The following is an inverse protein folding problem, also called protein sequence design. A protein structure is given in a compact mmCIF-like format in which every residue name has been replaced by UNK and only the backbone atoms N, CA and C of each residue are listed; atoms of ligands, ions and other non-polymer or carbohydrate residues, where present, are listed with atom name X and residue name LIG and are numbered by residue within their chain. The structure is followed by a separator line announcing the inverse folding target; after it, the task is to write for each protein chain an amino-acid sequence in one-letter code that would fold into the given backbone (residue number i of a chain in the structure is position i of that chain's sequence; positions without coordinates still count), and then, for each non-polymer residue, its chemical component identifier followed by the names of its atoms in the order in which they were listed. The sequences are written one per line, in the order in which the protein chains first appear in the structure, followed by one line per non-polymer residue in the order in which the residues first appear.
data_IF_554461956108
#
_entry.id   IF_554461956108
#
_cell.length_a   1.000
_cell.length_b   1.000
_cell.length_c   1.000
_cell.angle_alpha   90.00
_cell.angle_beta   90.00
_cell.angle_gamma   90.00
#
_symmetry.space_group_name_H-M   'P 1'
#
loop_
_entity.id
_entity.type
_entity.pdbx_description
1 polymer ?
#
# COMPACT_ATOMS: atom_id res chain seq x y z
N UNK A 1 47.71 -13.02 -14.16
CA UNK A 1 47.55 -14.50 -14.04
C UNK A 1 47.01 -14.35 -12.82
N UNK A 2 46.19 -14.43 -12.13
CA UNK A 2 45.39 -14.96 -11.31
C UNK A 2 44.40 -14.64 -11.07
N UNK A 3 43.30 -15.85 -11.18
CA UNK A 3 41.60 -16.37 -11.45
C UNK A 3 40.93 -15.46 -10.10
N UNK A 4 40.07 -14.79 -10.74
CA UNK A 4 39.01 -14.17 -9.55
C UNK A 4 37.78 -15.36 -9.33
N UNK A 5 37.35 -15.63 -8.46
CA UNK A 5 36.61 -17.24 -8.17
C UNK A 5 35.37 -16.56 -8.27
N UNK A 6 34.59 -16.92 -9.09
CA UNK A 6 33.38 -16.88 -9.56
C UNK A 6 32.18 -16.73 -8.64
N UNK A 7 31.55 -15.53 -8.51
CA UNK A 7 30.35 -15.02 -7.43
C UNK A 7 29.58 -15.78 -7.81
N UNK A 8 29.41 -17.26 -8.26
CA UNK A 8 28.02 -17.80 -7.84
C UNK A 8 27.19 -17.51 -6.78
N UNK A 9 25.91 -17.01 -6.94
CA UNK A 9 25.13 -16.93 -5.81
C UNK A 9 24.78 -18.22 -5.19
N UNK A 10 25.00 -18.43 -3.90
CA UNK A 10 24.71 -19.55 -3.40
C UNK A 10 22.90 -19.75 -3.50
N UNK A 11 22.83 -20.92 -3.44
CA UNK A 11 21.40 -21.49 -3.93
C UNK A 11 20.21 -21.29 -2.36
N UNK A 12 20.29 -20.77 -1.59
CA UNK A 12 19.68 -20.29 -0.38
C UNK A 12 19.01 -19.35 0.05
N UNK A 13 19.35 -18.07 -1.01
CA UNK A 13 18.48 -17.16 -0.79
C UNK A 13 17.06 -16.94 -1.76
N UNK A 14 16.13 -18.22 -2.07
CA UNK A 14 15.18 -18.01 -2.05
C UNK A 14 14.60 -17.23 -1.08
N UNK A 15 13.53 -16.32 -1.55
CA UNK A 15 12.50 -15.34 -0.32
C UNK A 15 11.40 -16.48 0.35
N UNK A 16 11.50 -16.47 1.72
CA UNK A 16 11.00 -17.06 2.18
C UNK A 16 9.68 -17.26 2.43
N UNK A 17 9.45 -18.18 0.99
CA UNK A 17 8.04 -18.73 0.85
C UNK A 17 7.74 -18.87 2.17
N UNK A 18 5.66 -18.13 2.62
CA UNK A 18 5.44 -18.47 3.85
C UNK A 18 4.82 -19.99 3.29
N UNK A 19 5.60 -21.29 3.69
CA UNK A 19 5.30 -22.51 3.60
C UNK A 19 4.61 -22.64 5.11
N UNK A 20 3.58 -23.16 5.09
CA UNK A 20 2.65 -23.30 5.98
C UNK A 20 3.81 -24.54 7.31
N UNK A 21 3.73 -23.15 8.54
CA UNK A 21 4.20 -24.66 9.29
C UNK A 21 3.82 -25.55 9.64
N UNK A 22 4.18 -26.96 9.38
CA UNK A 22 3.35 -28.09 10.42
C UNK A 22 3.08 -29.27 9.17
N UNK A 23 2.34 -29.05 8.63
CA UNK A 23 1.15 -29.83 7.21
C UNK A 23 1.24 -29.64 5.97
N UNK A 24 1.49 -30.32 4.76
CA UNK A 24 1.44 -29.97 3.56
C UNK A 24 -0.21 -30.05 3.69
N UNK A 25 -0.72 -28.76 4.21
CA UNK A 25 -2.07 -28.35 4.02
C UNK A 25 -2.98 -28.86 2.42
N UNK A 26 -3.96 -28.77 2.82
CA UNK A 26 -4.38 -28.97 1.55
C UNK A 26 -4.96 -27.85 0.98
N UNK A 27 -3.86 -27.27 0.13
CA UNK A 27 -4.00 -25.61 -0.06
C UNK A 27 -5.29 -26.06 -1.55
N UNK A 28 -6.34 -24.95 -0.97
CA UNK A 28 -7.32 -25.13 -1.80
C UNK A 28 -6.75 -23.86 -2.79
N UNK A 29 -6.10 -24.61 -3.88
CA UNK A 29 -5.69 -24.37 -5.44
C UNK A 29 -6.77 -23.97 -6.27
N UNK A 30 -7.44 -22.81 -6.07
CA UNK A 30 -8.66 -22.53 -6.88
C UNK A 30 -8.39 -21.10 -7.83
N UNK A 31 -7.55 -21.26 -9.53
CA UNK A 31 -7.95 -20.36 -9.81
C UNK A 31 -9.43 -19.80 -10.59
N UNK A 32 -9.50 -18.85 -10.80
CA UNK A 32 -10.52 -18.38 -11.47
C UNK A 32 -10.62 -18.93 -13.05
N UNK A 33 -11.63 -19.68 -13.27
CA UNK A 33 -11.45 -20.07 -15.03
C UNK A 33 -13.51 -19.54 -15.24
N UNK A 34 -13.58 -18.79 -16.20
CA UNK A 34 -14.43 -18.33 -16.52
C UNK A 34 -15.60 -19.56 -16.79
N UNK A 35 -16.71 -19.13 -16.56
CA UNK A 35 -17.84 -19.91 -16.24
C UNK A 35 -18.65 -19.88 -18.03
N UNK A 36 -19.07 -20.93 -18.51
CA UNK A 36 -20.17 -21.03 -19.56
C UNK A 36 -20.97 -20.22 -19.53
N UNK A 37 -21.50 -19.30 -19.90
CA UNK A 37 -22.50 -17.97 -20.28
C UNK A 37 -23.16 -17.88 -21.50
N UNK A 38 -24.30 -17.65 -21.56
CA UNK A 38 -25.01 -17.13 -22.37
C UNK A 38 -25.84 -15.90 -22.44
N UNK A 39 -26.52 -15.28 -23.64
CA UNK A 39 -27.28 -14.05 -23.10
C UNK A 39 -28.60 -14.64 -22.63
N UNK A 40 -29.26 -14.25 -21.83
CA UNK A 40 -30.17 -15.27 -20.78
C UNK A 40 -31.78 -13.90 -21.42
N UNK A 41 -31.48 -13.11 -21.94
CA UNK A 41 -32.29 -12.39 -22.48
C UNK A 41 -33.55 -13.85 -23.38
N UNK A 42 -32.66 -13.52 -24.75
CA UNK A 42 -33.37 -14.98 -25.56
C UNK A 42 -33.61 -16.14 -24.92
N UNK A 43 -33.01 -16.68 -23.89
CA UNK A 43 -33.53 -17.88 -23.00
C UNK A 43 -34.29 -17.46 -22.24
N UNK A 44 -34.62 -16.35 -21.71
CA UNK A 44 -35.66 -16.16 -20.83
C UNK A 44 -37.39 -16.50 -21.94
N UNK A 45 -37.08 -15.87 -23.20
CA UNK A 45 -38.43 -15.67 -23.86
C UNK A 45 -38.36 -17.13 -24.30
N UNK A 46 -37.47 -18.22 -24.75
CA UNK A 46 -37.81 -19.35 -25.16
C UNK A 46 -38.06 -20.37 -23.63
N UNK A 47 -37.83 -20.45 -22.48
CA UNK A 47 -38.17 -20.63 -21.39
C UNK A 47 -39.88 -20.42 -21.40
N UNK A 48 -40.00 -19.03 -21.27
CA UNK A 48 -41.18 -18.21 -21.73
C UNK A 48 -42.58 -19.30 -22.78
N UNK A 49 -41.77 -18.96 -23.68
CA UNK A 49 -42.53 -19.90 -24.81
C UNK A 49 -42.75 -21.62 -24.59
N UNK A 50 -41.69 -21.57 -24.07
CA UNK A 50 -42.00 -23.60 -23.78
C UNK A 50 -42.63 -23.87 -22.57
N UNK A 51 -42.54 -22.78 -21.56
CA UNK A 51 -43.73 -23.11 -20.21
C UNK A 51 -45.03 -22.87 -20.76
N UNK A 52 -45.43 -21.82 -21.63
CA UNK A 52 -46.46 -21.51 -22.02
C UNK A 52 -47.68 -22.56 -22.59
N UNK A 53 -46.66 -22.81 -24.30
CA UNK A 53 -46.77 -24.01 -24.96
C UNK A 53 -46.87 -25.42 -24.10
N UNK A 54 -46.15 -25.72 -23.12
CA UNK A 54 -46.31 -26.88 -21.88
C UNK A 54 -47.67 -26.32 -21.30
N UNK A 55 -48.45 -25.69 -21.00
CA UNK A 55 -49.36 -25.69 -20.13
C UNK A 55 -50.78 -25.65 -21.54
N UNK A 56 -50.67 -25.12 -22.45
CA UNK A 56 -51.48 -25.31 -23.54
C UNK A 56 -51.80 -26.70 -23.98
N UNK A 57 -50.67 -27.33 -24.49
CA UNK A 57 -50.40 -29.27 -24.35
C UNK A 57 -50.81 -29.59 -23.32
N UNK A 58 -50.65 -29.44 -22.13
CA UNK A 58 -51.10 -29.84 -21.06
C UNK A 58 -52.73 -30.05 -20.68
N UNK A 59 -53.53 -28.68 -21.03
CA UNK A 59 -55.02 -27.95 -21.12
C UNK A 59 -55.20 -28.87 -22.67
N UNK A 60 -54.88 -28.94 -23.66
CA UNK A 60 -55.80 -29.52 -24.80
C UNK A 60 -55.59 -30.95 -24.84
N UNK A 61 -54.75 -31.65 -23.60
CA UNK A 61 -54.62 -32.62 -24.26
C UNK A 61 -55.51 -33.44 -23.16
N UNK A 62 -55.96 -32.73 -22.01
CA UNK A 62 -57.45 -33.06 -20.71
C UNK A 62 -58.26 -32.84 -21.62
N UNK A 63 -58.96 -31.75 -22.27
CA UNK A 63 -60.01 -31.91 -23.12
C UNK A 63 -59.76 -32.96 -24.10
N UNK A 64 -59.13 -32.88 -24.58
CA UNK A 64 -59.12 -34.18 -25.83
C UNK A 64 -59.05 -35.63 -25.52
N UNK A 65 -58.55 -36.34 -24.33
CA UNK A 65 -58.39 -37.39 -23.59
C UNK A 65 -57.04 -38.35 -24.26
N UNK A 66 -55.95 -36.84 -24.61
CA UNK A 66 -54.74 -37.73 -25.68
C UNK A 66 -53.51 -37.65 -24.13
N UNK A 67 -53.32 -38.78 -23.55
CA UNK A 67 -52.43 -38.95 -22.54
C UNK A 67 -51.28 -38.54 -23.06
N UNK A 68 -50.55 -38.60 -24.51
CA UNK A 68 -49.27 -38.26 -24.88
C UNK A 68 -49.22 -36.81 -24.40
N UNK A 69 -50.57 -35.95 -24.75
CA UNK A 69 -50.28 -34.34 -25.18
C UNK A 69 -49.78 -33.93 -23.41
N UNK A 70 -50.79 -34.58 -22.56
CA UNK A 70 -50.51 -34.00 -21.35
C UNK A 70 -48.72 -34.50 -21.00
N UNK A 71 -48.75 -35.96 -21.00
CA UNK A 71 -46.70 -36.08 -20.53
C UNK A 71 -46.25 -35.51 -21.36
N UNK A 72 -46.09 -35.40 -22.52
CA UNK A 72 -45.41 -34.24 -23.22
C UNK A 72 -45.47 -32.72 -22.97
N UNK A 73 -46.72 -32.25 -22.70
CA UNK A 73 -46.58 -30.60 -21.80
C UNK A 73 -45.75 -30.52 -20.33
N UNK A 74 -46.32 -31.63 -19.61
CA UNK A 74 -45.45 -32.42 -18.36
C UNK A 74 -44.21 -31.88 -18.17
N UNK A 75 -43.63 -32.68 -19.28
CA UNK A 75 -42.20 -32.76 -19.20
C UNK A 75 -41.13 -31.36 -19.90
N UNK A 76 -42.29 -30.88 -20.72
CA UNK A 76 -42.18 -29.25 -21.02
C UNK A 76 -41.93 -28.55 -20.44
N UNK A 77 -43.18 -28.51 -19.33
CA UNK A 77 -43.15 -27.30 -17.87
C UNK A 77 -41.74 -27.86 -17.14
N UNK A 78 -41.69 -28.60 -17.16
CA UNK A 78 -40.66 -29.30 -16.05
C UNK A 78 -39.46 -28.86 -16.60
N UNK A 79 -39.02 -29.01 -17.98
CA UNK A 79 -37.73 -28.36 -18.20
C UNK A 79 -37.59 -27.38 -18.45
N UNK A 80 -38.60 -26.20 -18.84
CA UNK A 80 -38.59 -25.07 -18.90
C UNK A 80 -38.34 -24.05 -17.24
N UNK A 81 -38.74 -25.17 -16.21
CA UNK A 81 -38.92 -24.86 -14.66
C UNK A 81 -37.05 -24.98 -14.72
N UNK A 82 -36.73 -26.37 -14.76
CA UNK A 82 -35.74 -26.28 -14.60
C UNK A 82 -34.24 -25.96 -15.46
N UNK A 83 -34.73 -25.23 -16.44
CA UNK A 83 -33.93 -24.39 -16.79
C UNK A 83 -33.91 -22.69 -17.04
N UNK A 84 -34.94 -22.73 -15.97
CA UNK A 84 -35.66 -20.98 -15.50
C UNK A 84 -33.84 -20.95 -14.00
N UNK A 85 -33.26 -22.01 -13.45
CA UNK A 85 -32.43 -22.23 -12.19
C UNK A 85 -31.32 -21.70 -12.58
N UNK A 86 -30.76 -21.40 -14.11
CA UNK A 86 -29.91 -21.15 -14.54
C UNK A 86 -29.60 -19.74 -14.25
N UNK A 87 -30.97 -18.82 -14.83
CA UNK A 87 -30.84 -17.62 -14.79
C UNK A 87 -30.28 -17.21 -14.28
N UNK A 88 -29.38 -15.73 -13.94
CA UNK A 88 -28.69 -14.89 -13.14
C UNK A 88 -28.37 -13.62 -13.65
N UNK A 89 -28.79 -12.87 -12.75
CA UNK A 89 -28.62 -11.53 -13.18
C UNK A 89 -27.35 -11.04 -12.11
N UNK A 90 -26.60 -10.41 -13.10
CA UNK A 90 -24.79 -9.77 -12.45
C UNK A 90 -24.82 -8.22 -12.90
N UNK A 91 -24.71 -7.60 -11.41
CA UNK A 91 -24.86 -5.92 -11.55
C UNK A 91 -23.37 -5.78 -11.97
N UNK A 92 -23.13 -4.63 -12.67
CA UNK A 92 -21.72 -3.55 -13.14
C UNK A 92 -21.23 -3.88 -11.59
N UNK A 93 -19.79 -3.87 -11.88
CA UNK A 93 -18.98 -3.81 -10.86
C UNK A 93 -19.01 -5.43 -10.04
N UNK A 94 -19.65 -6.30 -10.47
CA UNK A 94 -20.12 -7.26 -9.50
C UNK A 94 -20.02 -8.98 -10.48
N UNK A 95 -18.84 -9.79 -9.67
CA UNK A 95 -18.99 -10.82 -10.22
C UNK A 95 -19.57 -12.46 -9.73
N UNK A 96 -20.57 -13.39 -10.74
CA UNK A 96 -21.17 -14.43 -9.97
C UNK A 96 -20.29 -15.53 -9.93
N UNK A 97 -19.95 -16.30 -9.05
CA UNK A 97 -19.06 -17.43 -8.83
C UNK A 97 -20.13 -18.50 -8.64
N UNK A 98 -20.04 -19.36 -9.73
CA UNK A 98 -20.81 -20.18 -10.00
C UNK A 98 -20.84 -21.92 -9.56
N UNK A 99 -21.24 -22.40 -8.70
CA UNK A 99 -20.71 -23.76 -8.02
C UNK A 99 -21.56 -24.74 -8.73
N UNK A 100 -22.28 -26.08 -8.68
CA UNK A 100 -22.51 -27.10 -9.23
C UNK A 100 -22.48 -28.63 -8.00
N UNK A 101 -23.27 -28.46 -7.26
CA UNK A 101 -23.34 -29.41 -6.34
C UNK A 101 -21.98 -29.22 -5.51
N UNK A 102 -21.26 -28.34 -4.99
CA UNK A 102 -20.30 -28.02 -4.08
C UNK A 102 -19.03 -27.89 -5.02
N UNK A 103 -19.10 -27.94 -6.01
CA UNK A 103 -17.90 -28.07 -7.19
C UNK A 103 -17.57 -26.76 -8.03
N UNK A 104 -17.07 -25.98 -7.81
CA UNK A 104 -16.63 -24.79 -8.58
C UNK A 104 -16.69 -25.17 -10.20
N UNK A 105 -17.77 -24.17 -10.76
CA UNK A 105 -17.55 -24.45 -12.21
C UNK A 105 -16.64 -23.23 -12.87
N UNK A 106 -17.09 -21.80 -12.28
CA UNK A 106 -16.28 -20.95 -12.91
C UNK A 106 -17.10 -20.00 -12.51
N UNK A 107 -16.77 -18.50 -13.02
CA UNK A 107 -17.65 -17.17 -13.02
C UNK A 107 -17.59 -16.52 -13.86
N UNK A 108 -18.85 -15.90 -13.84
CA UNK A 108 -19.57 -14.69 -14.76
C UNK A 108 -19.49 -13.24 -14.29
N UNK A 109 -18.35 -12.53 -15.45
CA UNK A 109 -18.15 -11.11 -15.20
C UNK A 109 -19.24 -10.29 -16.20
N UNK A 110 -19.62 -11.02 -17.26
CA UNK A 110 -20.30 -10.43 -17.92
C UNK A 110 -21.50 -10.12 -17.21
N UNK A 111 -22.26 -8.62 -17.58
CA UNK A 111 -23.16 -8.08 -16.59
C UNK A 111 -24.49 -8.23 -17.23
N UNK A 112 -25.61 -8.11 -16.45
CA UNK A 112 -27.11 -8.42 -17.19
C UNK A 112 -27.51 -9.66 -16.81
N UNK A 113 -28.31 -10.21 -17.88
CA UNK A 113 -29.05 -11.46 -17.31
C UNK A 113 -28.03 -12.72 -18.17
N UNK A 114 -27.66 -13.11 -17.25
CA UNK A 114 -26.64 -14.35 -18.40
C UNK A 114 -27.58 -15.31 -17.88
N UNK A 115 -27.11 -16.88 -18.82
CA UNK A 115 -27.85 -18.31 -18.68
C UNK A 115 -26.37 -18.80 -18.16
N UNK A 116 -26.71 -19.32 -16.79
CA UNK A 116 -25.84 -20.51 -16.59
C UNK A 116 -25.83 -22.13 -16.56
N UNK A 117 -25.27 -23.36 -16.04
CA UNK A 117 -26.05 -24.37 -15.76
C UNK A 117 -26.50 -24.29 -15.22
N UNK A 118 -27.95 -25.37 -15.24
CA UNK A 118 -29.14 -25.03 -14.33
C UNK A 118 -28.76 -25.70 -12.86
N UNK A 119 -29.39 -25.85 -12.28
CA UNK A 119 -29.32 -26.00 -10.62
C UNK A 119 -27.93 -26.15 -10.30
N UNK A 120 -27.39 -25.02 -10.38
CA UNK A 120 -26.17 -24.30 -9.65
C UNK A 120 -26.58 -23.54 -8.71
N UNK A 121 -25.67 -22.83 -7.92
CA UNK A 121 -25.72 -21.93 -6.45
C UNK A 121 -24.50 -21.08 -7.22
N UNK A 122 -24.74 -19.73 -6.41
CA UNK A 122 -23.81 -18.45 -7.02
C UNK A 122 -23.49 -17.29 -5.75
N UNK A 123 -22.63 -17.67 -5.71
CA UNK A 123 -22.68 -16.19 -4.77
C UNK A 123 -21.55 -14.62 -5.79
N UNK A 124 -22.36 -13.84 -5.15
CA UNK A 124 -21.69 -12.48 -5.97
C UNK A 124 -20.54 -12.23 -5.28
N UNK A 125 -19.58 -11.91 -5.80
CA UNK A 125 -18.61 -11.20 -4.85
C UNK A 125 -18.78 -9.46 -6.05
N UNK A 126 -18.02 -8.91 -5.19
CA UNK A 126 -17.93 -7.09 -5.47
C UNK A 126 -16.35 -7.20 -6.42
N UNK A 127 -16.39 -6.52 -7.28
CA UNK A 127 -14.99 -6.32 -7.89
C UNK A 127 -15.06 -5.09 -7.94
N UNK A 128 -15.26 -3.71 -7.49
CA UNK A 128 -15.34 -2.54 -7.42
C UNK A 128 -13.62 -2.57 -6.17
N UNK A 129 -13.56 -1.25 -6.42
CA UNK A 129 -12.19 -0.92 -5.82
C UNK A 129 -13.23 -0.50 -4.12
N UNK A 130 -12.55 -0.91 -3.41
CA UNK A 130 -12.77 -0.72 -1.99
C UNK A 130 -11.81 -0.03 -1.56
N UNK A 131 -11.79 0.67 -0.38
CA UNK A 131 -11.02 1.29 0.84
C UNK A 131 -11.51 1.44 2.02
N UNK A 132 -10.37 1.35 2.55
CA UNK A 132 -10.21 1.10 4.28
C UNK A 132 -9.37 1.79 4.96
N UNK A 133 -9.61 1.80 6.13
CA UNK A 133 -8.36 3.08 7.12
C UNK A 133 -8.11 1.76 8.37
N UNK A 134 -7.14 1.56 8.24
CA UNK A 134 -5.99 0.74 9.27
C UNK A 134 -6.11 2.14 10.66
N UNK A 135 -7.05 2.11 11.50
CA UNK A 135 -7.25 2.83 12.43
C UNK A 135 -5.46 3.04 13.20
N UNK A 136 -5.20 4.30 13.57
CA UNK A 136 -4.11 4.62 14.19
C UNK A 136 -3.75 3.41 15.42
N UNK A 137 -2.48 3.11 15.32
CA UNK A 137 -1.52 2.19 16.12
C UNK A 137 -0.81 2.43 16.64
N UNK A 138 -0.01 2.24 18.29
CA UNK A 138 0.85 2.32 18.64
C UNK A 138 1.86 1.63 18.26
N UNK A 139 3.14 1.99 17.52
CA UNK A 139 4.22 1.01 17.55
C UNK A 139 6.04 1.98 17.64
N UNK A 140 6.73 0.80 17.89
CA UNK A 140 8.16 1.71 18.17
C UNK A 140 8.53 1.27 16.20
N UNK A 141 9.76 2.21 16.34
CA UNK A 141 10.03 3.06 15.11
C UNK A 141 11.46 2.03 15.27
N UNK A 142 12.12 2.23 14.05
CA UNK A 142 13.45 1.14 14.09
C UNK A 142 14.31 1.65 15.42
N UNK A 143 14.49 3.08 16.19
CA UNK A 143 14.83 3.30 17.26
C UNK A 143 13.93 3.02 18.10
N UNK A 144 13.05 2.67 18.52
CA UNK A 144 12.75 2.10 19.73
C UNK A 144 11.78 3.51 20.04
N UNK A 145 11.45 4.43 19.53
CA UNK A 145 10.35 5.08 19.77
C UNK A 145 9.43 4.83 19.49
N UNK A 146 8.04 5.15 20.94
CA UNK A 146 7.03 4.59 20.51
C UNK A 146 5.56 5.83 19.32
N UNK A 147 5.49 5.07 18.24
CA UNK A 147 4.56 6.42 17.61
C UNK A 147 3.31 5.63 16.94
N UNK A 148 2.32 6.71 16.60
CA UNK A 148 1.35 6.22 16.48
C UNK A 148 1.19 6.69 14.74
N UNK A 149 0.73 5.44 14.17
CA UNK A 149 0.44 5.25 12.45
C UNK A 149 -0.59 4.81 12.36
N UNK A 150 -0.99 5.11 10.88
CA UNK A 150 -2.39 4.78 10.46
C UNK A 150 -2.20 4.44 9.00
N UNK A 151 -2.81 3.99 8.01
CA UNK A 151 -3.37 4.01 6.85
C UNK A 151 -4.29 3.59 6.04
N UNK A 152 -4.41 4.31 4.49
CA UNK A 152 -5.58 3.91 3.96
C UNK A 152 -4.92 2.67 3.02
N UNK A 153 -5.42 1.82 2.74
CA UNK A 153 -5.65 1.04 1.84
C UNK A 153 -6.88 0.79 0.61
N UNK A 154 -6.28 0.92 -0.52
CA UNK A 154 -6.97 0.79 -1.65
C UNK A 154 -6.74 -0.49 -2.42
N UNK A 155 -8.13 -1.67 -2.38
CA UNK A 155 -7.89 -2.78 -3.05
C UNK A 155 -8.67 -3.04 -3.57
N UNK A 156 -9.14 -3.91 -4.72
CA UNK A 156 -10.08 -4.78 -5.58
C UNK A 156 -10.06 -6.16 -5.78
N UNK A 157 -11.05 -6.76 -6.07
CA UNK A 157 -11.24 -8.50 -6.30
C UNK A 157 -10.70 -8.79 -7.64
N UNK A 158 -9.13 -9.13 -7.71
CA UNK A 158 -8.63 -9.45 -9.11
C UNK A 158 -8.93 -11.06 -9.22
N UNK A 159 -8.99 -11.75 -8.23
CA UNK A 159 -9.52 -13.14 -8.37
C UNK A 159 -10.79 -13.59 -7.45
N UNK A 160 -11.73 -13.75 -8.23
CA UNK A 160 -13.13 -13.71 -7.06
C UNK A 160 -13.68 -15.41 -7.01
N UNK A 161 -12.53 -16.70 -7.52
CA UNK A 161 -12.40 -17.74 -7.04
C UNK A 161 -11.81 -17.83 -5.43
N UNK A 162 -10.70 -17.22 -5.85
CA UNK A 162 -9.86 -17.55 -4.01
C UNK A 162 -10.41 -16.30 -3.42
N UNK A 163 -10.80 -15.19 -3.58
CA UNK A 163 -12.02 -14.28 -2.85
C UNK A 163 -12.77 -15.12 -2.19
N UNK A 164 -13.45 -16.24 -2.64
CA UNK A 164 -14.85 -16.99 -2.48
C UNK A 164 -14.70 -17.86 -1.86
N UNK A 165 -13.33 -18.96 -1.69
CA UNK A 165 -13.06 -19.91 -1.30
C UNK A 165 -11.89 -19.89 -0.76
N UNK A 166 -11.00 -19.15 -1.07
CA UNK A 166 -9.68 -19.24 -0.24
C UNK A 166 -9.61 -19.04 1.16
N UNK A 167 -10.74 -18.24 1.21
CA UNK A 167 -10.51 -17.23 2.95
C UNK A 167 -12.12 -17.22 3.30
N UNK A 168 -12.42 -16.78 4.58
CA UNK A 168 -13.94 -17.18 5.31
C UNK A 168 -14.12 -15.90 4.79
N UNK A 169 -13.25 -14.64 5.06
CA UNK A 169 -13.82 -13.14 4.33
C UNK A 169 -12.55 -12.46 4.10
N UNK A 170 -12.36 -12.14 2.89
CA UNK A 170 -11.42 -11.52 2.16
C UNK A 170 -11.76 -10.09 2.99
N UNK A 171 -12.25 -9.53 3.11
CA UNK A 171 -12.17 -7.84 3.71
C UNK A 171 -11.91 -8.11 5.10
N UNK A 172 -12.16 -9.11 5.93
CA UNK A 172 -11.71 -9.02 7.14
C UNK A 172 -10.13 -9.46 7.25
N UNK A 173 -9.81 -10.14 6.22
CA UNK A 173 -8.43 -10.96 6.20
C UNK A 173 -7.21 -9.85 5.24
N UNK A 174 -8.04 -8.79 4.36
CA UNK A 174 -7.21 -8.07 4.18
C UNK A 174 -6.71 -7.20 5.15
N UNK A 175 -7.72 -6.53 5.93
CA UNK A 175 -7.81 -5.95 6.84
C UNK A 175 -6.44 -6.13 8.05
N UNK A 176 -7.19 -6.93 8.88
CA UNK A 176 -5.61 -7.53 9.41
C UNK A 176 -4.12 -7.85 9.02
N UNK A 177 -4.02 -8.11 7.71
CA UNK A 177 -2.94 -8.48 6.87
C UNK A 177 -2.32 -7.03 6.44
N UNK A 178 -2.94 -6.18 6.05
CA UNK A 178 -2.29 -4.71 6.69
C UNK A 178 -2.00 -4.43 7.39
N UNK A 179 -2.52 -4.42 8.70
CA UNK A 179 -2.40 -3.77 10.08
C UNK A 179 -1.18 -4.80 10.25
N UNK A 180 -0.86 -6.15 10.09
CA UNK A 180 0.46 -6.86 10.83
C UNK A 180 1.93 -5.90 9.94
N UNK A 181 1.26 -6.04 7.94
CA UNK A 181 2.48 -5.42 7.32
C UNK A 181 3.03 -3.63 7.90
N UNK A 182 1.78 -2.61 8.10
CA UNK A 182 1.85 -1.89 8.64
C UNK A 182 2.81 -1.71 9.85
N UNK A 183 2.46 -2.59 10.57
CA UNK A 183 3.28 -2.86 12.26
C UNK A 183 4.91 -3.49 11.53
N UNK A 184 4.98 -4.05 10.42
CA UNK A 184 6.30 -4.25 10.65
C UNK A 184 7.00 -3.51 9.32
N UNK A 185 6.56 -2.59 8.27
CA UNK A 185 7.23 -1.54 8.44
C UNK A 185 7.20 -0.95 8.81
N UNK A 186 6.99 -0.22 9.93
CA UNK A 186 6.75 0.91 11.16
C UNK A 186 8.12 0.73 11.73
N UNK A 187 8.23 -0.71 12.13
CA UNK A 187 9.42 -1.13 12.68
C UNK A 187 10.91 -1.47 12.23
N UNK A 188 10.79 -1.11 10.57
CA UNK A 188 11.74 -1.27 10.03
C UNK A 188 12.71 0.24 9.55
N UNK A 189 11.60 1.32 9.42
CA UNK A 189 12.08 2.38 9.70
C UNK A 189 12.13 3.68 10.18
N UNK A 190 13.09 4.43 10.91
CA UNK A 190 12.33 5.23 12.04
C UNK A 190 11.83 6.30 11.49
N UNK A 191 11.04 6.99 12.20
CA UNK A 191 10.24 8.00 12.70
C UNK A 191 10.97 9.42 11.39
N UNK A 192 12.34 9.79 12.35
CA UNK A 192 12.63 10.68 11.86
C UNK A 192 14.26 10.61 11.17
N UNK A 193 14.82 11.53 11.07
CA UNK A 193 16.16 11.11 10.49
C UNK A 193 16.91 12.02 12.02
N UNK A 194 17.52 11.95 12.96
CA UNK A 194 18.11 12.33 14.21
C UNK A 194 19.60 12.54 13.64
N UNK A 195 20.42 12.03 12.99
CA UNK A 195 21.59 12.20 12.77
C UNK A 195 22.34 13.70 12.59
N UNK A 196 21.46 14.61 12.98
CA UNK A 196 22.20 15.75 12.41
C UNK A 196 23.19 15.94 13.63
N UNK A 197 24.35 14.56 13.53
CA UNK A 197 25.43 15.48 14.28
C UNK A 197 26.44 15.06 13.65
N UNK A 198 27.20 16.08 13.65
CA UNK A 198 28.39 16.01 13.31
C UNK A 198 29.01 15.65 11.70
N UNK A 199 29.21 16.30 10.77
CA UNK A 199 29.96 15.86 9.92
C UNK A 199 29.98 14.87 8.76
N UNK A 200 28.57 14.36 8.74
CA UNK A 200 28.45 13.34 7.36
C UNK A 200 27.22 14.38 6.30
N UNK A 201 28.32 14.32 5.78
CA UNK A 201 27.48 14.79 4.43
C UNK A 201 27.11 13.38 3.66
N UNK A 202 26.67 12.58 3.86
CA UNK A 202 26.16 11.70 3.23
C UNK A 202 24.32 11.53 3.55
N UNK A 203 24.18 12.01 3.76
CA UNK A 203 22.54 12.33 3.94
C UNK A 203 21.86 11.53 3.15
N UNK A 204 22.20 11.51 1.94
CA UNK A 204 21.45 10.65 1.30
C UNK A 204 21.08 9.50 0.84
N UNK A 205 20.68 8.46 1.74
CA UNK A 205 19.93 7.17 1.56
C UNK A 205 19.35 6.42 3.20
N UNK A 206 18.88 7.29 3.88
CA UNK A 206 17.91 6.97 5.54
C UNK A 206 16.58 7.38 4.60
N UNK A 207 16.19 6.27 4.59
CA UNK A 207 14.34 6.00 4.23
C UNK A 207 14.03 6.33 5.54
N UNK A 208 13.14 7.53 5.91
CA UNK A 208 12.57 7.56 6.80
C UNK A 208 11.12 7.90 6.60
N UNK A 209 10.04 7.11 7.62
CA UNK A 209 8.35 7.49 7.59
C UNK A 209 7.37 8.77 7.54
N UNK A 210 8.61 9.91 7.49
CA UNK A 210 8.38 11.11 7.91
C UNK A 210 8.78 11.62 6.21
N UNK A 211 9.79 11.37 5.88
CA UNK A 211 10.35 12.45 4.38
C UNK A 211 10.36 11.55 3.57
N UNK A 212 10.13 10.20 3.45
CA UNK A 212 10.32 9.15 2.53
C UNK A 212 9.16 8.58 2.74
N UNK A 213 7.74 9.08 2.70
CA UNK A 213 6.15 8.64 2.85
C UNK A 213 5.80 8.03 1.42
N UNK A 214 6.24 8.08 0.63
CA UNK A 214 5.83 7.65 -1.13
C UNK A 214 6.46 6.81 -0.93
N UNK A 215 7.79 6.40 -0.38
CA UNK A 215 9.02 5.14 -0.84
C UNK A 215 8.62 4.21 0.25
N UNK A 216 8.21 4.46 1.55
CA UNK A 216 7.39 3.86 2.64
C UNK A 216 6.09 2.94 2.33
N UNK A 217 5.56 4.24 1.50
CA UNK A 217 3.45 3.75 1.30
C UNK A 217 4.01 2.40 -0.02
N UNK A 218 4.86 2.68 -0.65
CA UNK A 218 5.08 1.60 -1.78
C UNK A 218 5.90 0.32 -1.48
N UNK A 219 6.34 0.50 -0.50
CA UNK A 219 7.49 -1.25 0.57
C UNK A 219 6.07 -1.32 1.01
N UNK A 220 5.20 -0.44 1.59
CA UNK A 220 3.89 -1.38 2.25
C UNK A 220 2.79 -1.74 1.33
N UNK A 221 2.57 -1.16 0.39
CA UNK A 221 1.79 -1.56 -0.73
C UNK A 221 2.53 -2.85 -1.22
N UNK A 222 3.60 -3.41 -1.55
CA UNK A 222 3.97 -4.52 -1.61
C UNK A 222 4.24 -5.57 -0.69
N UNK A 223 4.42 -4.83 0.65
CA UNK A 223 4.23 -6.21 1.88
C UNK A 223 2.57 -6.34 1.79
N UNK A 224 2.07 -5.88 1.82
CA UNK A 224 0.73 -5.86 1.77
C UNK A 224 0.04 -6.86 0.74
N UNK A 225 0.99 -6.24 -0.54
CA UNK A 225 -0.04 -7.38 -1.34
C UNK A 225 0.85 -8.63 -1.46
N UNK A 226 2.08 -8.94 -1.07
CA UNK A 226 2.45 -10.14 -0.94
C UNK A 226 1.22 -11.23 -0.31
N UNK A 227 1.39 -10.66 1.06
CA UNK A 227 0.67 -10.64 2.23
C UNK A 227 -1.00 -11.55 1.93
N UNK A 228 -1.34 -10.95 0.87
CA UNK A 228 -3.10 -11.50 0.20
C UNK A 228 -3.20 -11.54 -0.74
N UNK A 229 -2.20 -12.15 -1.50
CA UNK A 229 -2.05 -12.57 -2.89
C UNK A 229 -2.93 -13.86 -2.82
N UNK A 230 -3.10 -14.54 -1.47
CA UNK A 230 -3.71 -16.04 -1.43
C UNK A 230 -5.28 -15.82 -1.34
N UNK A 231 -5.41 -14.39 -0.81
CA UNK A 231 -6.64 -14.16 -0.94
C UNK A 231 -7.89 -14.14 -2.25
N UNK A 232 -6.61 -13.54 -2.88
CA UNK A 232 -7.00 -13.41 -4.46
C UNK A 232 -7.46 -11.64 -4.44
N UNK A 233 -6.71 -11.09 -3.74
CA UNK A 233 -7.12 -9.54 -3.92
C UNK A 233 -5.90 -8.53 -4.40
N UNK A 234 -6.26 -7.55 -4.89
CA UNK A 234 -4.78 -7.00 -5.63
C UNK A 234 -5.24 -5.53 -4.82
N UNK A 235 -4.01 -4.95 -4.79
CA UNK A 235 -3.70 -3.84 -4.14
C UNK A 235 -3.48 -2.77 -4.93
N UNK A 236 -4.24 -1.46 -5.09
CA UNK A 236 -4.29 -0.70 -6.29
C UNK A 236 -3.53 0.22 -5.58
N UNK A 237 -3.65 0.89 -4.20
CA UNK A 237 -3.09 1.78 -3.39
C UNK A 237 -2.99 1.89 -2.33
N UNK A 238 -1.72 2.05 -1.36
CA UNK A 238 -1.47 2.05 0.12
C UNK A 238 -0.71 3.61 0.52
N UNK A 239 -1.93 3.84 1.19
CA UNK A 239 -0.82 5.32 1.99
C UNK A 239 -0.97 5.70 3.60
N UNK A 240 0.08 5.93 3.88
CA UNK A 240 0.16 6.69 5.05
C UNK A 240 -0.66 7.76 5.30
N UNK A 241 -1.68 7.52 6.66
CA UNK A 241 -3.21 8.39 6.22
C UNK A 241 -2.29 9.32 8.25
N UNK A 242 -1.99 8.87 9.07
CA UNK A 242 -1.62 9.03 10.19
C UNK A 242 -0.46 9.00 10.77
N UNK A 243 0.64 10.03 11.50
CA UNK A 243 1.42 9.49 11.57
C UNK A 243 2.17 10.58 12.67
N UNK A 244 2.42 10.48 13.91
CA UNK A 244 2.85 11.11 14.86
C UNK A 244 3.95 10.28 16.08
N UNK A 245 4.52 10.81 16.53
CA UNK A 245 5.14 10.47 18.26
C UNK A 245 3.69 10.47 19.02
N UNK A 246 3.93 9.23 19.60
CA UNK A 246 3.01 8.81 20.55
C UNK A 246 3.11 9.92 22.09
N UNK A 247 1.97 10.33 22.10
CA UNK A 247 1.48 11.41 23.19
C UNK A 247 2.38 11.48 24.64
N UNK A 248 3.03 10.40 24.85
CA UNK A 248 4.27 10.16 26.11
C UNK A 248 5.34 10.43 25.89
N UNK A 249 5.63 10.52 24.17
CA UNK A 249 7.18 10.95 24.11
C UNK A 249 7.13 12.43 23.10
N UNK A 250 5.83 12.90 22.56
CA UNK A 250 5.70 14.11 21.99
C UNK A 250 6.66 15.53 22.31
N UNK A 251 6.28 15.73 23.68
CA UNK A 251 6.76 17.22 24.48
C UNK A 251 8.23 16.96 24.10
N UNK A 252 8.94 15.84 24.69
CA UNK A 252 10.65 14.79 24.54
C UNK A 252 10.99 15.27 23.37
N UNK A 253 10.42 14.54 22.41
CA UNK A 253 11.33 15.16 20.74
C UNK A 253 10.81 16.13 20.25
N UNK A 254 9.59 16.82 20.85
CA UNK A 254 9.57 18.63 20.14
C UNK A 254 10.59 19.09 21.07
N UNK A 255 11.30 19.07 21.90
CA UNK A 255 12.29 19.65 23.02
C UNK A 255 13.56 19.27 22.15
N UNK A 256 13.90 18.37 21.40
CA UNK A 256 14.76 17.31 20.79
C UNK A 256 14.89 18.55 19.56
N UNK A 257 13.66 18.32 18.71
CA UNK A 257 13.59 19.09 17.13
C UNK A 257 14.50 20.30 17.77
N UNK A 258 13.19 21.39 18.59
CA UNK A 258 13.99 22.51 18.71
C UNK A 258 15.85 22.77 19.09
N UNK A 259 16.28 21.81 19.91
CA UNK A 259 17.24 22.05 20.04
C UNK A 259 18.50 21.57 18.96
N UNK A 260 17.53 20.53 18.00
CA UNK A 260 18.38 20.38 17.08
C UNK A 260 18.66 21.36 16.20
N UNK A 261 17.31 22.17 15.75
CA UNK A 261 16.81 23.15 14.86
C UNK A 261 18.05 24.25 15.28
N UNK A 262 18.27 24.38 16.74
CA UNK A 262 19.17 25.56 17.20
C UNK A 262 20.20 25.31 16.74
N UNK A 263 20.71 24.12 17.03
CA UNK A 263 22.34 23.76 16.85
C UNK A 263 22.41 24.33 15.17
N UNK A 264 21.23 23.22 14.10
CA UNK A 264 21.67 23.58 12.89
C UNK A 264 21.77 25.34 12.41
N UNK A 265 20.51 25.90 12.75
CA UNK A 265 20.65 27.14 12.39
C UNK A 265 22.18 28.15 13.09
N UNK A 266 22.54 27.81 14.28
CA UNK A 266 23.79 28.01 14.52
C UNK A 266 24.95 28.02 13.67
N UNK A 267 24.79 26.60 13.71
CA UNK A 267 26.06 25.95 12.20
C UNK A 267 26.36 26.77 11.16
N UNK A 268 25.12 27.34 10.41
CA UNK A 268 24.75 28.03 8.99
C UNK A 268 25.44 29.01 9.75
N UNK A 269 25.32 29.74 10.80
CA UNK A 269 25.45 31.45 10.90
C UNK A 269 26.73 31.53 11.52
N UNK A 270 27.78 29.95 12.01
CA UNK A 270 29.31 30.29 12.18
C UNK A 270 29.52 29.79 10.87
N UNK A 271 29.25 29.47 9.61
CA UNK A 271 30.12 28.82 8.44
C UNK A 271 29.77 29.74 7.30
N UNK A 272 28.64 30.25 7.17
CA UNK A 272 28.44 31.84 6.41
C UNK A 272 29.26 32.98 7.10
N UNK A 273 29.42 33.39 8.59
CA UNK A 273 30.32 34.32 8.74
C UNK A 273 31.69 33.93 8.89
N UNK A 274 32.25 32.64 8.76
CA UNK A 274 33.70 32.41 8.55
C UNK A 274 34.11 32.62 6.71
N UNK A 275 33.10 32.07 6.06
CA UNK A 275 33.07 32.57 4.55
C UNK A 275 33.62 34.15 4.53
N UNK A 276 32.19 34.84 4.75
CA UNK A 276 32.67 36.46 5.04
C UNK A 276 33.74 36.99 5.63
N UNK A 277 34.09 36.88 6.74
CA UNK A 277 34.87 36.99 7.64
C UNK A 277 36.67 36.67 6.62
N UNK A 278 36.76 35.44 5.44
CA UNK A 278 37.99 34.90 4.90
C UNK A 278 37.61 35.83 3.45
N UNK A 279 36.63 35.82 3.15
CA UNK A 279 36.30 36.55 1.97
C UNK A 279 36.71 38.40 2.21
N UNK A 280 36.07 39.14 3.48
CA UNK A 280 36.77 40.12 3.50
C UNK A 280 38.36 40.52 3.67
N UNK A 281 39.25 39.47 4.02
CA UNK A 281 40.13 39.66 4.29
C UNK A 281 41.07 39.13 3.24
N UNK A 282 40.47 38.17 1.83
CA UNK A 282 41.06 38.03 0.81
C UNK A 282 41.24 39.71 -0.10
N UNK A 283 40.03 40.24 0.00
CA UNK A 283 39.72 41.67 -0.50
C UNK A 283 40.50 42.42 -0.09
N UNK A 284 40.96 42.56 1.03
CA UNK A 284 42.13 43.82 1.46
C UNK A 284 43.18 43.28 1.20
N UNK A 285 43.90 42.24 0.99
CA UNK A 285 44.83 41.89 0.81
C UNK A 285 44.62 41.74 -0.38
N UNK A 286 44.02 41.81 -1.61
CA UNK A 286 44.01 41.99 -2.93
C UNK A 286 44.61 43.75 -3.24
N UNK A 287 44.01 44.75 -2.42
CA UNK A 287 43.87 46.14 -2.51
C UNK A 287 45.90 46.27 -2.41
N UNK A 288 46.82 46.63 -2.91
CA UNK A 288 47.74 46.66 -2.93
C UNK A 288 48.48 47.83 -2.24
N UNK A 289 47.31 48.58 -1.87
CA UNK A 289 48.07 49.46 -0.53
C UNK A 289 48.33 49.59 0.85
N UNK A 290 47.71 48.14 1.03
CA UNK A 290 47.30 47.87 2.97
C UNK A 290 48.40 45.91 2.82
N UNK A 291 49.86 46.39 3.16
CA UNK A 291 50.55 45.18 3.72
C UNK A 291 49.68 44.46 4.91
N UNK A 292 49.02 43.46 4.99
CA UNK A 292 48.70 42.71 6.70
C UNK A 292 49.67 41.68 6.78
N UNK A 293 49.72 41.87 7.99
CA UNK A 293 51.12 41.26 8.99
C UNK A 293 49.92 39.65 9.16
N UNK A 294 50.13 38.28 8.78
CA UNK A 294 49.78 37.35 9.92
C UNK A 294 48.81 37.69 10.93
N UNK A 295 49.41 38.74 12.18
CA UNK A 295 48.93 38.43 12.97
C UNK A 295 47.17 39.55 13.25
N UNK A 296 47.70 40.58 12.46
CA UNK A 296 46.71 41.61 11.73
C UNK A 296 45.29 40.75 11.76
N UNK A 297 45.89 39.99 10.21
CA UNK A 297 44.49 38.86 9.96
C UNK A 297 43.93 38.44 10.62
N UNK A 298 44.46 37.37 11.38
CA UNK A 298 44.07 36.56 12.77
C UNK A 298 42.85 37.37 13.57
N UNK A 299 43.49 38.61 13.78
CA UNK A 299 42.83 39.54 14.82
C UNK A 299 42.10 40.15 14.33
N UNK A 300 41.53 40.39 13.05
CA UNK A 300 40.46 40.88 11.99
C UNK A 300 39.16 39.52 12.13
N UNK A 301 40.07 38.93 11.45
CA UNK A 301 39.38 37.44 11.45
C UNK A 301 38.32 37.51 12.72
N UNK A 302 38.82 37.05 13.84
CA UNK A 302 38.48 36.77 15.08
C UNK A 302 37.76 37.76 15.60
N UNK A 303 37.68 39.06 15.40
CA UNK A 303 37.11 40.29 15.66
C UNK A 303 35.62 40.09 14.79
N UNK A 304 35.85 40.34 13.73
CA UNK A 304 34.75 39.49 12.39
C UNK A 304 33.70 38.90 12.76
N UNK A 305 34.10 37.67 13.09
CA UNK A 305 33.54 36.50 13.69
C UNK A 305 32.60 36.57 15.10
N UNK A 306 33.58 37.27 16.14
CA UNK A 306 32.23 38.09 17.28
C UNK A 306 31.61 38.78 16.67
N UNK A 307 31.44 39.61 15.76
CA UNK A 307 30.40 40.46 15.58
C UNK A 307 29.41 40.06 14.82
N UNK A 308 29.85 38.98 13.67
CA UNK A 308 28.58 38.19 12.84
C UNK A 308 27.98 37.30 13.87
N UNK A 309 28.43 36.48 14.53
CA UNK A 309 28.32 35.74 15.48
C UNK A 309 27.46 35.80 16.32
N UNK A 310 27.47 37.19 17.08
CA UNK A 310 27.00 37.24 18.34
C UNK A 310 25.38 38.19 18.01
N UNK A 311 24.68 37.49 18.93
CA UNK A 311 23.02 37.70 18.85
C UNK A 311 22.59 39.04 19.54
N UNK A 312 23.47 39.70 20.61
CA UNK A 312 23.33 40.80 20.76
C UNK A 312 24.00 41.68 20.27
N UNK A 313 24.00 43.46 20.55
CA UNK A 313 24.08 44.62 19.87
C UNK A 313 25.73 44.21 20.94
N UNK A 314 26.60 43.83 20.45
CA UNK A 314 28.06 44.14 20.56
C UNK A 314 28.39 45.17 20.03
N UNK A 315 28.75 46.01 21.05
CA UNK A 315 29.92 47.20 20.91
C UNK A 315 31.27 46.43 21.23
N UNK A 316 32.21 46.49 19.96
CA UNK A 316 32.86 46.40 19.63
C UNK A 316 34.12 47.54 20.35
N UNK A 317 34.68 47.03 21.46
CA UNK A 317 36.11 48.11 22.33
C UNK A 317 37.28 47.93 21.23
N UNK A 318 37.27 48.32 20.57
CA UNK A 318 39.01 48.36 19.92
C UNK A 318 39.83 48.82 20.50
N UNK A 319 40.51 48.10 21.10
CA UNK A 319 41.85 48.70 21.78
C UNK A 319 42.69 49.35 20.66
N UNK A 320 43.01 50.26 20.37
CA UNK A 320 43.56 50.96 19.75
C UNK A 320 44.67 51.20 20.58
N UNK A 321 46.00 50.18 21.09
CA UNK A 321 46.91 50.27 21.50
C UNK A 321 47.87 51.44 21.22
N UNK A 322 48.20 52.09 22.04
CA UNK A 322 49.53 53.57 22.11
C UNK A 322 50.38 52.68 20.75
N UNK A 323 50.16 53.62 19.76
CA UNK A 323 51.91 53.38 19.17
C UNK A 323 52.92 53.80 19.88
N UNK A 324 54.02 53.46 20.55
CA UNK A 324 55.39 53.59 21.04
C UNK A 324 56.02 52.65 19.88
#
# INVERSE_FOLDING_TARGET
MDDDPDLTPTPDEQPLQTQPVGHDGIRIDIAERKAWSMSGILFLLLALLGFLGGCALVATGFLGGAVWKVVLGVLLVLAALVLSTGLRIVNPGEAAVVQFLGHYLGTVRTTGLNLTAPLTTGRKVSVKAVNFEVEPMKVNDSNGNPIEIGAIVVYQVADTAKAAFAVEDHDDFVRKQAESALRHVAMSHPYDDHSVGYGSADHRGVITLRESTDEVSAELAHEVAERVAVSGVEIIEVRLAHLAYAQEIASAMLRRQQASAVLSARQVIVQGATEMAKAAVRELDAESDIELDPERKAAMITNLLVVLCSEQNTQPVLNTGSLY
#
